data_IF_023408012231
#
_entry.id   IF_023408012231
#
_cell.length_a   1.000
_cell.length_b   1.000
_cell.length_c   1.000
_cell.angle_alpha   90.00
_cell.angle_beta   90.00
_cell.angle_gamma   90.00
#
_symmetry.space_group_name_H-M   'P 1'
#
loop_
_entity.id
_entity.type
_entity.pdbx_description
1 polymer ?
#
# COMPACT_ATOMS: atom_id res chain seq x y z
N UNK A 1 14.71 38.16 15.99
CA UNK A 1 15.24 36.69 16.13
C UNK A 1 13.79 36.11 16.16
N UNK A 2 12.97 35.76 14.83
CA UNK A 2 12.17 34.57 14.71
C UNK A 2 12.29 33.56 14.07
N UNK A 3 12.13 32.45 14.58
CA UNK A 3 12.38 30.72 14.89
C UNK A 3 11.14 30.73 13.90
N UNK A 4 11.10 30.42 12.87
CA UNK A 4 9.54 29.95 11.85
C UNK A 4 10.17 28.49 12.18
N UNK A 5 9.15 28.03 13.27
CA UNK A 5 9.56 26.16 13.92
C UNK A 5 8.90 25.66 12.49
N UNK A 6 9.63 25.16 11.15
CA UNK A 6 8.89 24.63 10.04
C UNK A 6 8.55 23.12 10.90
N UNK A 7 7.13 22.99 11.12
CA UNK A 7 6.69 21.84 11.36
C UNK A 7 6.98 20.83 10.50
N UNK A 8 8.20 20.06 10.40
CA UNK A 8 8.24 19.20 9.36
C UNK A 8 6.66 18.18 8.70
N UNK A 9 6.45 18.68 8.01
CA UNK A 9 5.52 18.02 6.73
C UNK A 9 5.89 16.69 7.20
N UNK A 10 5.01 15.70 8.19
CA UNK A 10 5.21 14.57 8.62
C UNK A 10 5.18 14.06 7.29
N UNK A 11 5.59 13.52 6.30
CA UNK A 11 5.23 12.58 4.57
C UNK A 11 5.60 11.40 5.73
N UNK A 12 3.71 10.86 5.97
CA UNK A 12 4.08 9.60 6.23
C UNK A 12 3.79 8.77 5.19
N UNK A 13 5.49 8.06 4.96
CA UNK A 13 5.52 7.19 3.78
C UNK A 13 4.55 6.25 3.93
N UNK A 14 3.77 5.48 2.35
CA UNK A 14 2.94 4.71 2.28
C UNK A 14 3.82 3.65 2.40
N UNK A 15 2.41 2.92 2.70
CA UNK A 15 2.50 1.14 2.90
C UNK A 15 3.52 0.50 1.70
N UNK A 16 4.64 -0.32 1.94
CA UNK A 16 5.24 -1.39 1.08
C UNK A 16 4.92 -2.25 1.58
N UNK A 17 4.89 -3.71 0.70
CA UNK A 17 4.85 -4.53 1.01
C UNK A 17 6.02 -5.39 1.16
N UNK A 18 5.92 -6.02 2.87
CA UNK A 18 6.99 -6.56 3.42
C UNK A 18 7.31 -5.41 4.24
N UNK A 19 6.70 -4.27 4.78
CA UNK A 19 7.28 -3.58 5.92
C UNK A 19 6.77 -4.45 6.79
N UNK A 20 7.43 -4.09 7.83
CA UNK A 20 6.90 -4.91 9.69
C UNK A 20 6.33 -3.16 10.30
N UNK A 21 5.07 -3.63 10.41
CA UNK A 21 4.48 -2.37 11.07
C UNK A 21 3.62 -3.04 12.35
N UNK A 22 3.67 -2.67 13.31
CA UNK A 22 2.34 -2.34 14.50
C UNK A 22 0.94 -1.98 13.84
N UNK A 23 0.22 -2.25 14.27
CA UNK A 23 -1.35 -2.47 13.75
C UNK A 23 -1.75 -0.78 13.99
N UNK A 24 -1.62 -0.14 14.81
CA UNK A 24 -1.28 1.29 15.07
C UNK A 24 -1.09 2.38 13.77
N UNK A 25 0.27 1.53 13.45
CA UNK A 25 0.90 2.52 12.40
C UNK A 25 0.43 1.77 11.09
N UNK A 26 0.14 0.92 10.99
CA UNK A 26 -0.70 0.34 9.75
C UNK A 26 -1.78 0.93 9.18
N UNK A 27 -2.70 1.08 10.29
CA UNK A 27 -4.38 1.97 10.58
C UNK A 27 -4.18 3.22 9.96
N UNK A 28 -3.41 3.91 10.77
CA UNK A 28 -2.95 5.14 10.61
C UNK A 28 -2.34 5.90 9.39
N UNK A 29 -1.92 4.81 8.61
CA UNK A 29 -0.92 5.03 6.98
C UNK A 29 -2.06 4.68 6.18
N UNK A 30 -2.73 3.57 6.41
CA UNK A 30 -4.26 2.90 5.66
C UNK A 30 -5.47 3.93 5.73
N UNK A 31 -5.47 4.94 6.45
CA UNK A 31 -6.11 5.69 6.48
C UNK A 31 -6.07 7.03 5.44
N UNK A 32 -4.67 7.22 5.44
CA UNK A 32 -3.89 8.02 4.66
C UNK A 32 -3.81 8.01 3.26
N UNK A 33 -4.23 6.61 2.69
CA UNK A 33 -3.80 5.95 1.52
C UNK A 33 -5.39 5.87 1.09
N UNK A 34 -6.04 6.53 0.34
CA UNK A 34 -7.20 6.37 -0.62
C UNK A 34 -7.24 5.74 -2.04
N UNK A 35 -6.04 5.63 -2.46
CA UNK A 35 -5.96 5.02 -3.49
C UNK A 35 -5.20 3.49 -3.42
N UNK A 36 -5.12 2.58 -1.90
CA UNK A 36 -4.92 1.70 -2.10
C UNK A 36 -6.14 0.77 -1.64
N UNK A 37 -6.43 -0.37 -2.64
CA UNK A 37 -7.55 -0.81 -3.14
C UNK A 37 -7.46 -1.85 -1.62
N UNK A 38 -6.40 -2.77 -1.78
CA UNK A 38 -6.12 -3.74 -0.63
C UNK A 38 -4.91 -3.59 -0.32
N UNK A 39 -4.87 -3.22 1.39
CA UNK A 39 -3.30 -3.87 2.10
C UNK A 39 -4.03 -4.58 3.40
N UNK A 40 -3.37 -5.93 3.76
CA UNK A 40 -3.74 -6.55 4.98
C UNK A 40 -2.08 -6.78 5.60
N UNK A 41 -2.21 -6.52 7.04
CA UNK A 41 -1.29 -6.70 8.33
C UNK A 41 -1.45 -8.18 8.73
N UNK A 42 -0.38 -8.83 8.18
CA UNK A 42 -0.43 -10.52 8.96
C UNK A 42 1.00 -10.72 9.43
N UNK A 43 0.81 -11.19 10.94
CA UNK A 43 1.60 -11.29 11.63
C UNK A 43 2.90 -9.81 11.57
N UNK A 44 2.31 -8.87 11.64
CA UNK A 44 3.09 -7.39 11.88
C UNK A 44 3.47 -7.14 9.83
N UNK A 45 3.35 -7.99 9.14
CA UNK A 45 3.72 -7.55 7.80
C UNK A 45 3.16 -7.34 6.75
N UNK A 46 3.20 -6.30 6.09
CA UNK A 46 2.18 -5.72 5.06
C UNK A 46 2.70 -6.47 3.84
N UNK A 47 1.21 -6.70 3.81
CA UNK A 47 0.90 -7.16 2.48
C UNK A 47 0.32 -6.37 1.25
N UNK A 48 0.51 -6.24 0.39
CA UNK A 48 -0.38 -5.07 -0.80
C UNK A 48 -0.73 -5.69 -1.79
N UNK A 49 -2.21 -6.00 -2.64
CA UNK A 49 -2.25 -6.68 -3.44
C UNK A 49 -1.36 -5.52 -4.71
N UNK A 50 -0.58 -6.41 -5.01
CA UNK A 50 0.01 -5.83 -6.75
C UNK A 50 -1.35 -5.81 -7.40
N UNK A 51 -1.56 -4.33 -7.97
CA UNK A 51 -2.29 -4.01 -9.23
C UNK A 51 -2.39 -5.46 -10.55
N UNK A 52 -3.12 -6.14 -10.18
CA UNK A 52 -3.00 -7.37 -11.25
C UNK A 52 -3.77 -6.38 -12.57
N UNK A 53 -2.87 -6.72 -13.18
CA UNK A 53 -3.13 -6.28 -14.63
C UNK A 53 -3.55 -7.70 -15.34
N UNK A 54 -5.22 -7.12 -15.34
CA UNK A 54 -6.16 -8.37 -15.89
C UNK A 54 -6.16 -8.41 -17.29
N UNK A 55 -4.92 -7.37 -18.23
CA UNK A 55 -4.36 -7.64 -19.50
C UNK A 55 -3.85 -8.64 -19.26
N UNK A 56 -2.48 -9.03 -18.57
CA UNK A 56 -1.50 -10.00 -18.60
C UNK A 56 -2.41 -11.37 -18.19
N UNK A 57 -3.76 -11.76 -17.17
CA UNK A 57 -3.86 -13.04 -17.13
C UNK A 57 -5.24 -13.85 -17.49
N UNK A 58 -5.73 -12.68 -18.39
CA UNK A 58 -6.85 -12.91 -19.15
C UNK A 58 -6.90 -13.73 -20.16
N UNK A 59 -5.79 -13.30 -21.18
CA UNK A 59 -5.69 -14.12 -22.52
C UNK A 59 -5.54 -15.25 -22.32
N UNK A 60 -4.20 -15.75 -21.76
CA UNK A 60 -3.87 -17.25 -22.20
C UNK A 60 -5.23 -18.44 -22.13
N UNK A 61 -6.44 -17.92 -21.08
CA UNK A 61 -7.37 -19.23 -21.64
C UNK A 61 -8.44 -19.11 -22.73
N UNK A 62 -7.86 -18.14 -23.13
CA UNK A 62 -8.66 -17.99 -24.57
C UNK A 62 -8.43 -18.92 -25.73
N UNK A 63 -7.09 -19.10 -25.87
CA UNK A 63 -6.15 -20.03 -26.59
C UNK A 63 -6.04 -21.06 -26.51
N UNK A 64 -7.12 -21.89 -25.28
CA UNK A 64 -6.78 -23.51 -25.57
C UNK A 64 -8.31 -23.54 -25.95
N UNK A 65 -9.10 -22.94 -26.06
CA UNK A 65 -10.50 -23.06 -26.46
C UNK A 65 -11.10 -23.02 -28.18
N UNK A 66 -9.83 -22.86 -28.27
CA UNK A 66 -9.75 -22.92 -30.63
C UNK A 66 -9.58 -24.45 -30.88
#
# INVERSE_FOLDING_TARGET
MSQTILKPKTTIPPLESGDLLTRQEFEQRYEQMPDVKKAELIEGIVYMASPLRMTQHANPHARIMT
#
